data_IF_834869649772
#
_entry.id   IF_834869649772
#
_cell.length_a   1.000
_cell.length_b   1.000
_cell.length_c   1.000
_cell.angle_alpha   90.00
_cell.angle_beta   90.00
_cell.angle_gamma   90.00
#
_symmetry.space_group_name_H-M   'P 1'
#
loop_
_entity.id
_entity.type
_entity.pdbx_description
1 polymer ?
#
# COMPACT_ATOMS: atom_id res chain seq x y z
N UNK A 1 14.77 31.08 7.98
CA UNK A 1 15.56 31.57 9.29
C UNK A 1 17.38 30.91 8.92
N UNK A 2 17.84 31.20 9.18
CA UNK A 2 19.28 31.00 9.06
C UNK A 2 19.32 30.02 10.10
N UNK A 3 19.84 29.12 10.11
CA UNK A 3 20.31 28.09 11.08
C UNK A 3 21.83 28.57 11.68
N UNK A 4 21.82 29.19 12.74
CA UNK A 4 23.03 29.94 12.62
C UNK A 4 24.25 28.77 13.12
N UNK A 5 24.99 28.92 12.38
CA UNK A 5 26.15 27.37 12.27
C UNK A 5 26.79 26.96 13.38
N UNK A 6 25.83 27.24 14.67
CA UNK A 6 26.73 26.97 15.69
C UNK A 6 26.31 25.02 16.24
N UNK A 7 27.75 24.95 15.70
CA UNK A 7 27.51 23.54 16.07
C UNK A 7 27.42 23.34 17.71
N UNK A 8 26.46 22.69 18.26
CA UNK A 8 26.82 22.72 19.77
C UNK A 8 26.79 21.16 20.13
N UNK A 9 27.97 21.02 20.80
CA UNK A 9 29.11 19.51 21.18
C UNK A 9 27.95 19.31 22.29
N UNK A 10 27.37 18.10 22.58
CA UNK A 10 27.31 17.64 23.40
C UNK A 10 27.78 17.34 24.38
N UNK A 11 28.19 17.95 25.38
CA UNK A 11 28.56 17.69 26.81
C UNK A 11 28.04 16.74 27.68
N UNK A 12 28.00 16.33 28.76
CA UNK A 12 26.79 15.69 30.17
C UNK A 12 26.03 16.79 30.69
N UNK A 13 26.14 17.88 30.10
CA UNK A 13 25.38 18.60 30.31
C UNK A 13 23.69 18.70 30.84
N UNK A 14 23.47 18.79 31.50
CA UNK A 14 21.67 18.74 32.20
C UNK A 14 20.90 19.95 30.98
N UNK A 15 21.31 20.77 30.37
CA UNK A 15 20.97 22.01 29.37
C UNK A 15 21.27 21.29 28.21
N UNK A 16 22.06 20.73 27.44
CA UNK A 16 22.08 20.24 26.40
C UNK A 16 21.34 18.93 26.42
N UNK A 17 21.66 18.16 27.20
CA UNK A 17 20.35 16.97 27.22
C UNK A 17 18.91 17.38 27.07
N UNK A 18 18.18 18.35 27.34
CA UNK A 18 17.21 18.91 27.62
C UNK A 18 17.25 19.25 25.73
N UNK A 19 17.72 19.77 25.22
CA UNK A 19 17.96 20.26 24.18
C UNK A 19 17.96 19.12 22.98
N UNK A 20 18.61 18.16 23.58
CA UNK A 20 18.96 16.76 22.69
C UNK A 20 17.05 16.22 22.75
N UNK A 21 16.63 15.82 23.57
CA UNK A 21 15.44 15.28 23.91
C UNK A 21 14.27 15.90 22.70
N UNK A 22 14.40 17.66 23.26
CA UNK A 22 13.18 18.09 22.26
C UNK A 22 13.88 18.01 20.98
N UNK A 23 14.45 17.90 20.64
CA UNK A 23 15.20 18.15 19.20
C UNK A 23 15.00 16.57 18.76
N UNK A 24 14.84 14.93 19.56
CA UNK A 24 14.03 13.78 19.20
C UNK A 24 13.13 13.99 19.53
N UNK A 25 12.36 14.24 20.17
CA UNK A 25 11.22 14.18 20.08
C UNK A 25 10.07 14.95 19.27
N UNK A 26 11.01 16.17 18.22
CA UNK A 26 10.24 16.52 17.09
C UNK A 26 11.28 16.66 16.06
N UNK A 27 11.58 15.25 15.97
CA UNK A 27 12.88 14.91 14.90
C UNK A 27 12.43 14.94 13.36
N UNK A 28 11.10 14.33 13.17
CA UNK A 28 9.98 14.40 12.32
C UNK A 28 9.96 15.69 11.80
N UNK A 29 9.58 16.87 12.62
CA UNK A 29 8.75 17.54 11.99
C UNK A 29 10.01 18.96 11.53
N UNK A 30 11.22 18.67 12.31
CA UNK A 30 12.46 19.05 11.99
C UNK A 30 13.15 18.78 10.79
N UNK A 31 12.89 17.59 10.82
CA UNK A 31 13.48 16.70 9.46
C UNK A 31 12.64 17.20 7.98
N UNK A 32 11.08 16.94 8.45
CA UNK A 32 10.45 17.96 6.87
C UNK A 32 10.54 19.27 6.79
N UNK A 33 10.72 20.09 7.54
CA UNK A 33 10.64 21.40 7.28
C UNK A 33 12.20 21.86 6.72
N UNK A 34 13.27 20.94 7.11
CA UNK A 34 14.46 21.26 6.47
C UNK A 34 14.42 20.37 5.29
N UNK A 35 13.79 19.57 4.34
CA UNK A 35 13.87 18.56 3.78
C UNK A 35 12.72 19.52 2.34
N UNK A 36 12.10 20.26 3.23
CA UNK A 36 11.57 21.29 2.40
C UNK A 36 11.90 22.52 2.08
N UNK A 37 12.80 23.08 3.27
CA UNK A 37 14.07 24.13 2.80
C UNK A 37 14.88 23.83 1.56
N UNK A 38 15.56 22.47 1.58
CA UNK A 38 16.22 21.99 0.92
C UNK A 38 15.68 22.03 -1.05
N UNK A 39 14.82 21.32 -0.89
CA UNK A 39 13.83 21.72 -2.19
C UNK A 39 13.42 23.15 -2.62
N UNK A 40 12.91 23.75 -1.85
CA UNK A 40 12.80 25.00 -2.45
C UNK A 40 13.88 26.07 -2.83
N UNK A 41 15.21 25.36 -2.42
CA UNK A 41 16.46 26.45 -2.47
C UNK A 41 17.75 25.62 -3.34
N UNK A 42 17.19 24.39 -3.67
CA UNK A 42 18.30 24.07 -4.87
C UNK A 42 19.55 23.82 -4.95
N UNK A 43 20.79 24.32 -3.50
CA UNK A 43 22.11 24.52 -3.58
C UNK A 43 21.90 22.70 -3.63
N UNK A 44 21.45 22.12 -4.34
CA UNK A 44 21.68 20.33 -3.80
C UNK A 44 23.23 19.98 -4.59
N UNK A 45 23.75 18.80 -3.69
CA UNK A 45 24.93 18.47 -4.09
C UNK A 45 24.18 17.19 -4.64
N UNK A 46 23.97 16.60 -6.38
CA UNK A 46 23.44 15.98 -7.00
C UNK A 46 25.35 14.69 -6.75
N UNK A 47 24.49 13.62 -6.14
CA UNK A 47 25.75 12.66 -6.08
C UNK A 47 25.12 11.50 -7.05
N UNK A 48 26.07 10.76 -7.76
CA UNK A 48 26.02 9.77 -8.44
C UNK A 48 25.27 8.43 -7.96
N UNK A 49 24.74 7.87 -9.03
CA UNK A 49 24.17 6.23 -8.20
C UNK A 49 25.20 5.61 -7.24
N UNK A 50 24.52 4.67 -6.97
CA UNK A 50 25.46 3.52 -5.91
C UNK A 50 25.96 2.79 -7.23
N UNK A 51 27.10 2.50 -6.76
CA UNK A 51 27.33 1.32 -7.91
C UNK A 51 27.14 0.05 -7.72
N UNK A 52 27.79 -1.18 -8.71
CA UNK A 52 27.18 -2.70 -8.28
C UNK A 52 27.35 -2.97 -6.95
N UNK A 53 28.16 -2.50 -6.24
CA UNK A 53 28.54 -2.96 -4.91
C UNK A 53 27.10 -1.62 -3.65
N UNK A 54 26.80 -1.31 -3.84
CA UNK A 54 25.73 -0.55 -3.80
C UNK A 54 26.56 1.30 -3.38
N UNK A 55 27.62 1.01 -3.44
CA UNK A 55 28.36 2.60 -3.18
C UNK A 55 28.71 3.73 -3.85
N UNK A 56 28.12 4.50 -3.56
CA UNK A 56 28.33 6.33 -3.94
C UNK A 56 29.35 6.92 -3.01
N UNK A 57 30.21 7.73 -3.67
CA UNK A 57 31.44 8.80 -3.04
C UNK A 57 31.19 9.94 -3.50
N UNK A 58 30.90 11.16 -2.42
CA UNK A 58 31.07 12.68 -3.15
C UNK A 58 32.37 12.73 -2.31
N UNK A 59 33.73 13.88 -2.90
CA UNK A 59 34.58 14.46 -2.12
C UNK A 59 34.91 15.47 -2.27
N UNK A 60 35.57 16.33 -1.16
CA UNK A 60 35.76 17.55 -1.80
C UNK A 60 34.67 19.02 -0.87
N UNK A 61 33.82 18.26 -0.05
CA UNK A 61 32.33 18.41 0.73
C UNK A 61 33.35 19.16 1.91
N UNK A 62 32.71 20.18 1.98
CA UNK A 62 33.11 21.66 3.08
C UNK A 62 32.25 20.99 4.64
N UNK A 63 33.28 21.88 5.41
CA UNK A 63 32.66 20.97 6.94
C UNK A 63 31.03 21.66 6.95
N UNK A 64 30.19 20.93 7.87
CA UNK A 64 28.91 21.24 8.21
C UNK A 64 28.03 20.07 8.09
N UNK A 65 26.70 20.87 8.18
CA UNK A 65 25.59 19.73 8.11
C UNK A 65 25.02 19.29 6.92
N UNK A 66 24.95 18.35 6.51
CA UNK A 66 24.29 17.60 5.35
C UNK A 66 22.80 17.03 5.32
N UNK A 67 21.68 17.21 4.43
CA UNK A 67 20.82 16.56 4.92
C UNK A 67 21.01 15.67 3.49
N UNK A 68 20.97 14.08 3.40
CA UNK A 68 21.02 13.41 2.72
C UNK A 68 19.57 12.92 1.95
N UNK A 69 18.63 13.03 0.50
CA UNK A 69 17.63 12.62 0.45
C UNK A 69 17.91 11.73 -0.91
N UNK A 70 17.67 10.75 -0.87
CA UNK A 70 17.87 9.47 -1.94
C UNK A 70 16.38 9.86 -3.28
N UNK A 71 16.88 10.00 -4.18
CA UNK A 71 16.23 10.72 -5.15
C UNK A 71 15.73 9.83 -6.10
N UNK A 72 16.07 8.27 -6.21
CA UNK A 72 15.84 7.32 -6.95
C UNK A 72 16.03 5.85 -6.09
N UNK A 73 15.34 5.15 -6.11
CA UNK A 73 15.72 3.67 -6.24
C UNK A 73 15.45 2.44 -6.81
N UNK A 74 16.15 1.56 -6.87
CA UNK A 74 15.85 0.04 -7.42
C UNK A 74 14.45 -0.34 -7.42
N UNK A 75 14.44 -1.11 -7.71
CA UNK A 75 12.65 -1.99 -8.20
C UNK A 75 13.12 -3.04 -6.63
N UNK A 76 11.22 -2.27 -6.24
CA UNK A 76 10.90 -2.91 -5.01
C UNK A 76 11.42 -2.73 -3.61
N UNK A 77 12.43 -1.40 -3.61
CA UNK A 77 13.22 -1.03 -2.56
C UNK A 77 12.71 0.59 -2.13
N UNK A 78 12.12 0.94 -0.81
CA UNK A 78 11.82 1.91 -0.23
C UNK A 78 13.27 2.76 0.09
N UNK A 79 12.93 4.02 -0.66
CA UNK A 79 13.76 4.96 -0.46
C UNK A 79 14.22 5.23 1.35
N UNK A 80 15.88 5.40 1.56
CA UNK A 80 15.49 5.61 2.94
C UNK A 80 15.35 6.96 3.25
N UNK A 81 14.88 7.01 4.34
CA UNK A 81 14.19 8.36 5.14
C UNK A 81 15.52 9.23 5.25
N UNK A 82 14.95 11.03 4.67
CA UNK A 82 16.17 11.57 4.55
C UNK A 82 16.88 11.51 6.04
N UNK A 83 18.28 11.64 5.98
CA UNK A 83 19.12 11.67 7.17
C UNK A 83 19.80 12.35 7.21
N UNK A 84 20.35 13.10 8.56
CA UNK A 84 21.79 13.98 8.73
C UNK A 84 23.11 13.87 8.85
N UNK A 85 23.85 14.13 8.29
CA UNK A 85 25.28 13.90 8.32
C UNK A 85 26.14 15.21 8.35
N UNK A 86 27.02 15.00 9.79
CA UNK A 86 27.76 15.93 9.65
C UNK A 86 29.25 15.75 9.33
N UNK A 87 30.01 16.51 8.59
CA UNK A 87 30.88 16.36 8.36
C UNK A 87 32.28 17.98 9.16
N UNK A 88 32.95 17.57 9.89
CA UNK A 88 33.31 16.03 10.08
C UNK A 88 32.65 15.85 11.58
N UNK A 89 32.50 13.82 11.42
CA UNK A 89 31.84 13.24 12.72
C UNK A 89 32.61 12.67 13.91
N UNK A 90 32.40 12.82 15.25
CA UNK A 90 33.23 12.25 15.92
C UNK A 90 33.02 10.62 16.01
N UNK A 91 33.95 10.07 16.33
CA UNK A 91 33.89 8.86 16.61
C UNK A 91 34.37 8.41 17.88
N UNK A 92 34.01 7.48 18.41
CA UNK A 92 34.73 7.15 19.67
C UNK A 92 36.24 6.68 19.63
N UNK A 93 37.16 6.92 20.18
CA UNK A 93 38.64 6.28 20.52
C UNK A 93 38.83 4.68 19.81
N UNK A 94 39.50 4.57 19.04
CA UNK A 94 39.57 2.72 18.83
C UNK A 94 39.94 2.46 17.43
N UNK A 95 39.57 3.75 16.69
CA UNK A 95 40.08 3.97 15.04
C UNK A 95 41.23 4.38 14.99
N UNK A 96 42.03 3.12 14.33
CA UNK A 96 43.76 3.88 13.98
C UNK A 96 44.18 5.11 13.48
N UNK A 97 43.30 5.66 12.77
CA UNK A 97 44.05 6.94 12.10
C UNK A 97 43.42 8.48 12.46
N UNK A 98 43.21 8.62 13.81
CA UNK A 98 42.52 9.60 15.04
C UNK A 98 43.55 10.24 15.63
N UNK A 99 44.47 11.49 15.31
CA UNK A 99 44.65 12.39 16.79
C UNK A 99 43.96 12.31 17.46
N UNK A 100 44.19 12.09 18.54
CA UNK A 100 43.39 11.68 19.70
C UNK A 100 42.94 13.69 20.69
N UNK A 101 42.23 14.58 20.53
CA UNK A 101 41.74 15.47 21.40
C UNK A 101 41.47 14.61 22.95
N UNK A 102 41.71 15.31 23.82
CA UNK A 102 41.15 15.19 25.33
C UNK A 102 39.93 14.98 25.51
N UNK A 103 39.57 13.90 25.66
CA UNK A 103 38.49 12.78 25.89
C UNK A 103 37.71 11.97 25.11
N UNK A 104 38.57 11.29 23.78
CA UNK A 104 38.40 9.98 23.84
C UNK A 104 37.78 10.40 22.25
N UNK A 105 37.45 11.42 21.95
CA UNK A 105 36.81 11.42 20.44
C UNK A 105 37.90 11.93 19.73
N UNK A 106 37.07 11.32 18.26
CA UNK A 106 38.37 11.88 17.38
C UNK A 106 37.33 12.43 16.39
N UNK A 107 38.19 13.29 15.38
CA UNK A 107 37.22 13.69 14.55
C UNK A 107 37.49 12.67 12.92
N UNK A 108 36.10 12.37 12.65
CA UNK A 108 36.38 11.51 11.30
C UNK A 108 36.06 12.65 10.35
N UNK A 109 36.96 12.42 9.12
CA UNK A 109 37.20 13.37 8.00
C UNK A 109 36.83 12.70 6.77
N UNK A 110 36.57 11.74 7.06
CA UNK A 110 36.34 10.52 6.06
C UNK A 110 35.18 9.34 6.11
N UNK A 111 34.00 10.15 6.19
CA UNK A 111 32.56 9.48 7.14
C UNK A 111 32.13 8.58 5.68
N UNK A 112 31.32 7.32 6.53
CA UNK A 112 30.67 6.38 5.71
C UNK A 112 29.72 6.14 6.55
N UNK A 113 28.31 6.45 5.97
CA UNK A 113 27.03 6.05 6.47
C UNK A 113 26.32 5.01 5.60
N UNK A 114 25.63 4.17 6.23
CA UNK A 114 24.76 3.24 5.87
C UNK A 114 23.26 3.50 6.37
N UNK A 115 23.15 3.84 4.94
CA UNK A 115 21.45 4.09 4.77
C UNK A 115 20.94 2.61 4.96
N UNK A 116 19.82 2.31 5.49
CA UNK A 116 19.00 1.12 5.65
C UNK A 116 17.48 2.05 5.22
N UNK A 117 17.56 1.14 4.41
CA UNK A 117 16.28 0.83 3.24
C UNK A 117 15.54 0.03 4.20
N UNK A 118 13.99 0.68 3.43
CA UNK A 118 12.88 -0.14 4.38
C UNK A 118 12.05 -0.58 3.19
N UNK A 119 12.21 -1.87 3.35
CA UNK A 119 10.99 -2.79 1.84
C UNK A 119 9.81 -2.74 2.27
N UNK A 120 8.71 -1.53 1.61
CA UNK A 120 7.55 -1.08 2.10
C UNK A 120 7.04 -1.40 0.99
N UNK A 121 6.29 -2.83 0.34
CA UNK A 121 5.83 -3.57 -0.99
C UNK A 121 4.19 -2.92 -0.12
N UNK A 122 3.27 -2.34 -1.33
CA UNK A 122 2.23 -2.73 -1.42
C UNK A 122 1.62 -4.02 -1.13
N UNK A 123 0.04 -4.26 -0.63
CA UNK A 123 -0.63 -5.65 0.31
C UNK A 123 -1.23 -5.31 -0.22
N UNK A 124 -2.29 -6.68 -1.09
CA UNK A 124 -3.27 -7.06 -1.88
C UNK A 124 -4.03 -7.85 -0.98
N UNK A 125 -5.02 -8.02 -1.20
CA UNK A 125 -6.00 -8.73 -0.89
C UNK A 125 -7.60 -8.84 -1.32
N UNK A 126 -7.64 -10.28 -1.75
CA UNK A 126 -9.33 -9.94 -2.47
C UNK A 126 -10.21 -10.88 -1.67
N UNK A 127 -11.66 -10.60 -1.05
CA UNK A 127 -12.28 -11.80 -0.63
C UNK A 127 -13.39 -11.03 -1.15
N UNK A 128 -14.98 -12.50 -0.44
CA UNK A 128 -15.80 -12.41 -1.04
C UNK A 128 -16.91 -12.79 -0.12
N UNK A 129 -18.27 -11.85 0.17
CA UNK A 129 -19.12 -12.74 0.51
C UNK A 129 -20.05 -12.76 -0.05
N UNK A 130 -21.23 -13.62 0.80
CA UNK A 130 -22.93 -13.46 0.25
C UNK A 130 -23.50 -11.98 0.54
N UNK A 131 -24.27 -11.58 -0.22
CA UNK A 131 -24.64 -9.87 0.53
C UNK A 131 -26.01 -10.32 1.50
N UNK A 132 -26.93 -11.10 0.68
CA UNK A 132 -28.04 -11.72 1.77
C UNK A 132 -27.31 -11.95 3.16
N UNK A 133 -26.53 -12.27 3.45
CA UNK A 133 -25.90 -12.49 4.53
C UNK A 133 -25.16 -11.94 5.43
N UNK A 134 -25.35 -10.36 5.05
CA UNK A 134 -24.72 -9.06 5.81
C UNK A 134 -25.16 -8.84 7.25
N UNK A 135 -26.23 -8.89 7.13
CA UNK A 135 -27.01 -9.14 8.40
C UNK A 135 -26.52 -10.44 9.68
N UNK A 136 -25.72 -11.48 9.41
CA UNK A 136 -25.29 -13.02 9.72
C UNK A 136 -24.19 -12.70 9.65
N UNK A 137 -23.29 -12.35 8.90
CA UNK A 137 -22.48 -12.18 9.04
C UNK A 137 -21.44 -13.49 8.68
N UNK A 138 -22.47 -14.93 8.44
CA UNK A 138 -21.61 -15.81 7.63
C UNK A 138 -21.24 -15.80 6.20
N UNK A 139 -20.57 -16.67 6.11
CA UNK A 139 -19.78 -17.03 5.02
C UNK A 139 -19.08 -18.61 4.96
N UNK A 140 -19.24 -19.09 3.78
CA UNK A 140 -18.90 -20.47 4.12
C UNK A 140 -19.42 -21.60 4.59
N UNK A 141 -20.64 -21.37 4.97
CA UNK A 141 -21.00 -22.01 5.87
C UNK A 141 -20.78 -22.64 7.10
N UNK A 142 -19.92 -21.44 7.67
CA UNK A 142 -19.60 -21.09 9.33
C UNK A 142 -20.13 -20.75 10.15
N UNK A 143 -20.03 -21.40 11.18
CA UNK A 143 -21.34 -20.31 11.86
C UNK A 143 -20.84 -19.40 13.11
N UNK A 144 -19.18 -19.12 12.34
CA UNK A 144 -19.03 -17.87 13.10
C UNK A 144 -18.82 -16.17 11.82
N UNK A 145 -19.11 -15.70 12.50
CA UNK A 145 -19.70 -14.57 12.69
C UNK A 145 -18.79 -13.85 12.66
N UNK A 146 -17.93 -13.27 11.78
CA UNK A 146 -17.45 -12.32 11.25
C UNK A 146 -17.69 -11.34 10.41
N UNK A 147 -17.08 -10.28 9.84
CA UNK A 147 -17.78 -9.74 8.58
C UNK A 147 -17.86 -9.94 7.54
N UNK A 148 -18.18 -11.78 7.39
CA UNK A 148 -18.49 -12.86 6.20
C UNK A 148 -17.73 -12.78 5.24
N UNK A 149 -16.56 -11.69 4.98
CA UNK A 149 -15.62 -11.68 3.59
C UNK A 149 -14.15 -13.03 4.02
N UNK A 150 -14.32 -13.99 3.07
CA UNK A 150 -12.96 -14.49 3.01
C UNK A 150 -12.64 -14.91 1.59
N UNK A 151 -12.06 -15.33 1.32
CA UNK A 151 -11.00 -16.28 0.18
C UNK A 151 -12.17 -16.79 -0.65
N UNK A 152 -13.39 -17.55 0.05
CA UNK A 152 -14.16 -18.72 -0.35
C UNK A 152 -15.56 -17.86 0.16
N UNK A 153 -16.39 -17.91 -0.58
CA UNK A 153 -17.97 -18.08 -0.61
C UNK A 153 -18.59 -18.99 -0.86
N UNK A 154 -19.98 -19.30 -0.38
CA UNK A 154 -21.10 -20.49 -0.90
C UNK A 154 -22.50 -19.12 -1.34
N UNK A 155 -22.43 -19.81 -2.57
CA UNK A 155 -24.04 -18.86 -3.58
C UNK A 155 -24.39 -19.43 -3.79
N UNK A 156 -25.52 -19.27 -4.42
CA UNK A 156 -26.67 -20.15 -5.03
C UNK A 156 -27.50 -18.86 -6.52
N UNK A 157 -27.85 -19.29 -7.50
CA UNK A 157 -27.95 -18.62 -8.91
C UNK A 157 -29.32 -17.42 -8.32
N UNK A 158 -29.07 -16.53 -8.58
CA UNK A 158 -29.82 -15.24 -8.16
C UNK A 158 -29.23 -14.41 -6.75
N UNK A 159 -28.24 -15.14 -6.43
CA UNK A 159 -27.78 -14.47 -5.13
C UNK A 159 -26.74 -13.41 -5.64
N UNK A 160 -26.53 -12.15 -5.00
CA UNK A 160 -25.72 -11.36 -4.87
C UNK A 160 -24.19 -10.87 -3.95
N UNK A 161 -23.45 -11.39 -4.40
CA UNK A 161 -22.34 -11.36 -3.84
C UNK A 161 -21.32 -9.81 -3.73
N UNK A 162 -21.01 -10.08 -2.29
CA UNK A 162 -20.05 -8.95 -2.24
C UNK A 162 -18.66 -8.99 -1.98
N UNK A 163 -17.98 -8.13 -2.87
CA UNK A 163 -16.43 -8.38 -3.16
C UNK A 163 -15.67 -7.44 -2.27
N UNK A 164 -14.73 -7.48 -1.97
CA UNK A 164 -13.74 -6.65 -1.58
C UNK A 164 -12.38 -6.79 -1.74
N UNK A 165 -11.68 -5.79 -2.11
CA UNK A 165 -9.91 -5.59 -2.44
C UNK A 165 -9.07 -5.04 -1.34
N UNK A 166 -8.87 -4.99 -0.49
CA UNK A 166 -7.49 -4.73 0.19
C UNK A 166 -6.76 -4.31 -0.48
N UNK A 167 -6.35 -3.43 -0.12
CA UNK A 167 -4.74 -2.96 -0.88
C UNK A 167 -4.12 -1.83 -0.09
N UNK A 168 -3.12 -2.42 0.84
CA UNK A 168 -2.73 -1.88 1.82
C UNK A 168 -1.29 -1.05 0.79
N UNK A 169 -1.60 0.42 0.71
CA UNK A 169 -0.03 1.35 0.40
C UNK A 169 0.95 1.30 0.34
N UNK A 170 2.06 1.01 0.16
CA UNK A 170 3.71 0.68 0.54
C UNK A 170 3.72 2.55 1.02
N UNK A 171 4.50 2.67 2.26
CA UNK A 171 4.84 3.87 2.59
C UNK A 171 5.34 4.86 1.25
N UNK A 172 5.30 6.18 2.00
CA UNK A 172 5.42 7.29 0.35
C UNK A 172 6.51 8.20 1.75
N UNK A 173 7.65 8.10 1.07
CA UNK A 173 8.93 8.85 2.90
C UNK A 173 9.16 10.23 1.54
N UNK A 174 9.01 10.36 0.32
CA UNK A 174 10.14 11.02 -0.44
C UNK A 174 9.22 11.27 -2.03
N UNK A 175 9.78 11.81 -2.58
CA UNK A 175 9.06 12.29 -4.36
C UNK A 175 9.03 10.71 -4.79
N UNK A 176 10.46 10.41 -4.26
CA UNK A 176 11.27 9.26 -5.61
C UNK A 176 10.33 7.71 -5.43
N UNK A 177 9.38 7.91 -3.85
CA UNK A 177 8.26 7.13 -3.40
C UNK A 177 6.22 7.43 -3.55
N UNK A 178 6.59 8.36 -4.63
CA UNK A 178 4.93 8.57 -4.71
C UNK A 178 4.68 7.51 -6.32
N UNK A 179 3.83 7.23 -5.92
CA UNK A 179 2.62 6.55 -7.09
C UNK A 179 2.36 7.66 -8.21
N UNK A 180 2.81 7.35 -9.28
CA UNK A 180 2.31 7.86 -10.39
C UNK A 180 1.75 6.95 -11.44
N UNK A 181 1.58 5.88 -10.78
CA UNK A 181 0.28 4.65 -11.61
C UNK A 181 -0.55 4.05 -10.27
N UNK A 182 -1.71 3.76 -9.95
CA UNK A 182 -2.31 2.60 -9.95
C UNK A 182 -3.31 2.57 -10.04
N UNK A 183 -3.73 1.36 -10.51
CA UNK A 183 -5.09 0.44 -10.91
C UNK A 183 -5.17 -1.19 -10.89
N UNK A 184 -6.38 -1.59 -11.01
CA UNK A 184 -6.68 -2.49 -9.79
C UNK A 184 -7.72 -2.77 -11.40
N UNK A 185 -7.27 -4.38 -12.10
CA UNK A 185 -8.11 -5.12 -13.07
C UNK A 185 -8.24 -6.01 -12.96
N UNK A 186 -9.76 -6.47 -12.31
CA UNK A 186 -10.60 -7.69 -12.19
C UNK A 186 -11.11 -8.42 -13.11
N UNK A 187 -11.06 -9.72 -12.91
CA UNK A 187 -11.43 -10.56 -14.34
C UNK A 187 -12.59 -11.47 -13.27
N UNK A 188 -13.78 -11.95 -13.47
CA UNK A 188 -14.93 -12.90 -13.13
C UNK A 188 -15.17 -13.81 -13.81
N UNK A 189 -15.50 -14.81 -13.63
CA UNK A 189 -15.49 -15.80 -14.74
C UNK A 189 -16.87 -15.57 -15.06
N UNK A 190 -17.30 -16.68 -16.19
CA UNK A 190 -18.77 -16.56 -17.07
C UNK A 190 -20.16 -16.67 -16.21
N UNK A 191 -19.95 -17.18 -14.93
CA UNK A 191 -21.22 -17.56 -14.09
C UNK A 191 -21.82 -16.99 -12.97
N UNK A 192 -20.89 -15.18 -12.88
CA UNK A 192 -20.99 -14.10 -12.23
C UNK A 192 -21.11 -13.12 -13.01
N UNK A 193 -21.86 -12.14 -12.66
CA UNK A 193 -22.10 -11.03 -13.62
C UNK A 193 -22.03 -9.37 -12.98
N UNK A 194 -21.07 -8.36 -13.15
CA UNK A 194 -20.99 -7.52 -12.34
C UNK A 194 -22.30 -6.44 -12.67
N UNK A 195 -22.66 -5.89 -10.96
CA UNK A 195 -23.86 -5.15 -10.79
C UNK A 195 -23.39 -3.51 -11.20
N UNK A 196 -23.44 -3.40 -12.43
CA UNK A 196 -22.88 -2.08 -13.22
C UNK A 196 -23.63 -0.62 -12.59
N UNK A 197 -24.00 -0.66 -11.69
CA UNK A 197 -24.61 0.62 -11.30
C UNK A 197 -23.74 1.49 -10.77
N UNK A 198 -23.03 2.55 -11.28
CA UNK A 198 -22.26 3.54 -10.84
C UNK A 198 -22.42 3.80 -9.34
N UNK A 199 -23.10 3.54 -8.38
CA UNK A 199 -22.91 3.24 -6.49
C UNK A 199 -22.24 1.94 -6.23
N UNK A 200 -22.26 1.08 -6.66
CA UNK A 200 -21.58 0.03 -6.36
C UNK A 200 -20.04 0.47 -6.35
N UNK A 201 -19.57 0.54 -7.10
CA UNK A 201 -18.15 0.65 -6.79
C UNK A 201 -17.37 1.96 -5.61
N UNK A 202 -17.11 1.58 -4.82
CA UNK A 202 -16.60 2.55 -3.60
C UNK A 202 -15.64 2.26 -3.30
N UNK A 203 -14.73 3.34 -3.24
CA UNK A 203 -13.49 3.35 -2.00
C UNK A 203 -13.36 3.81 -1.12
N UNK A 204 -13.19 2.57 0.14
CA UNK A 204 -12.87 3.51 1.07
C UNK A 204 -11.46 3.31 2.08
N UNK A 205 -11.06 4.55 2.30
CA UNK A 205 -9.54 4.73 2.55
C UNK A 205 -9.35 4.67 4.28
N UNK A 206 -8.48 3.81 4.75
CA UNK A 206 -8.54 3.17 6.07
C UNK A 206 -6.89 3.76 6.68
N UNK A 207 -6.55 4.33 7.95
CA UNK A 207 -5.54 4.50 8.30
C UNK A 207 -4.75 3.84 8.42
N UNK A 208 -5.39 1.94 8.62
CA UNK A 208 -4.82 0.81 9.53
C UNK A 208 -5.64 -0.39 8.51
N UNK A 209 -4.52 -1.64 8.85
CA UNK A 209 -5.03 -2.75 7.82
C UNK A 209 -6.15 -3.46 8.25
N UNK A 210 -6.73 -3.27 9.31
CA UNK A 210 -8.09 -3.80 9.58
C UNK A 210 -8.86 -2.94 9.46
N UNK A 211 -8.73 -1.67 8.50
CA UNK A 211 -10.08 -0.86 8.34
C UNK A 211 -11.18 -0.85 9.57
N UNK A 212 -10.72 -0.12 10.72
CA UNK A 212 -11.17 0.21 12.26
C UNK A 212 -11.16 1.96 12.23
N UNK A 213 -10.51 2.49 11.47
CA UNK A 213 -9.94 3.69 11.10
C UNK A 213 -9.84 4.64 10.05
N UNK A 214 -11.62 4.39 9.47
CA UNK A 214 -11.99 5.17 8.01
C UNK A 214 -11.35 6.51 7.96
N UNK A 215 -10.70 6.99 7.29
CA UNK A 215 -10.46 8.43 7.09
C UNK A 215 -10.59 9.30 5.66
N UNK A 216 -11.34 8.35 4.83
CA UNK A 216 -11.80 9.20 3.56
C UNK A 216 -13.18 7.99 2.52
N UNK A 217 -14.23 8.36 2.25
CA UNK A 217 -14.81 7.67 1.10
C UNK A 217 -14.26 8.06 -0.20
N UNK A 218 -14.58 7.74 -1.45
CA UNK A 218 -14.18 7.91 -2.84
C UNK A 218 -15.56 7.22 -3.21
N UNK A 219 -15.91 8.13 -4.05
CA UNK A 219 -17.34 7.67 -4.78
C UNK A 219 -17.20 8.03 -6.28
N UNK A 220 -17.58 7.15 -7.35
CA UNK A 220 -17.13 7.31 -8.59
C UNK A 220 -17.67 8.87 -9.53
N UNK A 221 -18.32 9.09 -8.76
CA UNK A 221 -18.68 10.61 -9.23
C UNK A 221 -17.67 12.32 -8.81
N UNK A 222 -16.48 11.18 -8.02
CA UNK A 222 -16.04 12.31 -7.29
C UNK A 222 -14.55 12.60 -8.24
N UNK A 223 -14.67 12.31 -8.94
CA UNK A 223 -13.48 12.43 -10.13
C UNK A 223 -11.91 11.71 -9.14
N UNK A 224 -11.83 11.01 -8.24
CA UNK A 224 -10.75 10.25 -7.97
C UNK A 224 -10.37 9.02 -8.24
N UNK A 225 -11.20 8.29 -8.99
CA UNK A 225 -10.94 6.90 -9.91
C UNK A 225 -12.05 6.97 -11.29
N UNK A 226 -11.57 5.82 -11.79
CA UNK A 226 -12.87 5.72 -13.07
C UNK A 226 -13.09 4.38 -12.81
N UNK A 227 -14.26 3.76 -13.80
CA UNK A 227 -14.55 2.20 -13.39
C UNK A 227 -15.14 1.92 -14.93
N UNK A 228 -14.88 1.15 -15.73
CA UNK A 228 -14.40 0.72 -16.74
C UNK A 228 -14.66 -0.42 -17.15
N UNK A 229 -15.86 -1.09 -17.66
CA UNK A 229 -16.10 -2.90 -18.16
C UNK A 229 -15.60 -2.78 -20.02
N UNK A 230 -15.45 -3.99 -19.48
CA UNK A 230 -14.96 -4.77 -21.16
C UNK A 230 -16.36 -4.94 -22.06
N UNK A 231 -16.15 -5.18 -23.04
CA UNK A 231 -17.26 -5.32 -23.84
C UNK A 231 -17.65 -6.68 -23.51
N UNK A 232 -17.21 -7.90 -23.03
CA UNK A 232 -17.78 -8.85 -23.21
C UNK A 232 -17.95 -9.67 -21.62
N UNK A 233 -18.16 -8.25 -21.16
CA UNK A 233 -18.35 -8.00 -19.32
C UNK A 233 -17.44 -8.87 -18.32
N UNK A 234 -16.23 -9.42 -18.69
CA UNK A 234 -16.15 -10.14 -17.97
C UNK A 234 -14.68 -9.64 -17.17
N UNK A 235 -14.32 -8.18 -17.49
CA UNK A 235 -13.11 -7.14 -16.95
C UNK A 235 -13.98 -5.88 -16.70
N UNK A 236 -13.16 -6.03 -15.07
CA UNK A 236 -13.46 -3.95 -14.52
C UNK A 236 -12.23 -3.81 -14.73
N UNK A 237 -11.67 -2.56 -14.77
CA UNK A 237 -11.01 -1.79 -14.14
C UNK A 237 -11.41 -0.89 -13.39
N UNK A 238 -10.65 -0.56 -12.55
CA UNK A 238 -10.53 0.49 -11.64
C UNK A 238 -9.11 1.38 -11.53
N UNK A 239 -9.40 2.18 -12.01
CA UNK A 239 -7.71 3.30 -12.70
C UNK A 239 -8.17 4.69 -11.48
N UNK A 240 -6.96 4.61 -10.56
CA UNK A 240 -6.86 5.78 -10.15
C UNK A 240 -6.56 7.11 -10.35
N UNK A 241 -7.04 8.35 -10.76
CA UNK A 241 -7.02 9.43 -11.70
C UNK A 241 -5.65 10.21 -11.06
N UNK A 242 -5.48 11.02 -11.77
CA UNK A 242 -4.46 12.10 -11.33
C UNK A 242 -4.81 12.77 -9.74
N UNK A 243 -6.52 13.32 -9.61
CA UNK A 243 -6.81 13.61 -8.37
C UNK A 243 -6.75 12.48 -7.61
N UNK A 244 -6.95 11.63 -8.00
CA UNK A 244 -6.72 10.19 -6.72
C UNK A 244 -5.49 10.30 -5.98
N UNK A 245 -4.46 9.94 -7.04
CA UNK A 245 -2.93 10.01 -6.70
C UNK A 245 -2.33 11.39 -6.15
N UNK A 246 -3.03 12.13 -6.46
CA UNK A 246 -2.57 13.54 -6.10
C UNK A 246 -3.14 13.38 -3.84
N UNK A 247 -3.90 13.04 -3.88
CA UNK A 247 -4.51 12.76 -2.31
C UNK A 247 -3.67 11.92 -1.89
N UNK A 248 -3.29 10.46 -2.49
CA UNK A 248 -2.68 9.71 -2.12
C UNK A 248 -1.33 9.86 -1.67
N UNK A 249 -0.84 10.85 -2.69
CA UNK A 249 0.83 11.41 -2.53
C UNK A 249 0.24 12.27 -1.40
N UNK A 250 -0.66 13.04 -0.96
CA UNK A 250 -0.64 14.09 -0.35
C UNK A 250 0.02 15.28 -0.85
N UNK A 251 -0.50 15.39 -2.43
CA UNK A 251 0.14 16.74 -3.10
C UNK A 251 -0.85 17.56 -2.76
N UNK A 252 -1.99 17.43 -2.71
CA UNK A 252 -3.27 18.37 -2.21
C UNK A 252 -2.83 18.96 -1.12
N UNK A 253 -2.65 20.15 -1.20
CA UNK A 253 -1.79 21.07 0.31
C UNK A 253 -2.64 20.61 1.54
N UNK A 254 -1.87 20.60 2.54
CA UNK A 254 -2.42 20.60 3.93
C UNK A 254 -3.49 19.17 4.53
N UNK A 255 -3.07 18.70 4.01
CA UNK A 255 -3.99 17.18 5.01
C UNK A 255 -3.14 17.05 6.14
N UNK A 256 -2.87 17.39 6.81
CA UNK A 256 -2.06 17.19 8.21
C UNK A 256 -0.87 17.72 8.31
N UNK A 257 -0.37 19.10 7.61
CA UNK A 257 0.73 19.76 7.48
C UNK A 257 1.74 18.79 7.46
N UNK A 258 1.96 17.73 6.97
CA UNK A 258 2.75 16.81 6.49
C UNK A 258 3.53 16.92 5.03
N UNK A 259 4.60 17.22 4.49
CA UNK A 259 4.76 17.42 2.62
C UNK A 259 4.88 15.86 2.36
N UNK A 260 4.75 14.90 2.92
CA UNK A 260 4.50 13.32 2.62
C UNK A 260 3.28 12.57 2.83
N UNK A 261 2.69 13.15 3.50
CA UNK A 261 1.27 12.58 4.20
C UNK A 261 0.12 12.03 3.68
N UNK A 262 0.32 12.00 2.22
CA UNK A 262 -1.37 11.17 1.61
C UNK A 262 -1.30 9.85 2.76
N UNK A 263 -1.50 9.11 1.98
CA UNK A 263 -1.76 7.61 2.43
C UNK A 263 -0.68 6.58 2.67
N UNK A 264 0.34 7.53 2.86
CA UNK A 264 1.29 6.65 3.33
C UNK A 264 0.80 5.23 4.24
N UNK A 265 1.06 4.06 4.04
CA UNK A 265 0.78 2.73 4.44
C UNK A 265 -0.62 2.70 4.78
N UNK A 266 -1.22 3.06 4.54
CA UNK A 266 -2.85 3.38 4.25
C UNK A 266 -3.65 2.43 3.62
N UNK A 267 -5.00 1.41 3.66
CA UNK A 267 -5.58 0.36 3.23
C UNK A 267 -6.62 1.11 2.22
N UNK A 268 -6.08 1.36 1.00
CA UNK A 268 -7.83 1.51 0.39
C UNK A 268 -8.36 0.26 -0.08
N UNK A 269 -9.76 0.15 1.06
CA UNK A 269 -11.19 -1.07 0.60
C UNK A 269 -11.50 -0.84 -0.72
N UNK A 270 -11.64 -1.27 -1.56
CA UNK A 270 -12.49 -1.32 -2.51
C UNK A 270 -13.79 -2.15 -2.68
N UNK A 271 -15.26 -1.97 -2.57
CA UNK A 271 -15.89 -2.63 -2.85
C UNK A 271 -16.85 -2.70 -3.72
N UNK A 272 -17.35 -3.44 -4.36
CA UNK A 272 -18.60 -3.86 -5.52
C UNK A 272 -19.56 -5.09 -5.13
N UNK A 273 -20.15 -5.24 -5.76
CA UNK A 273 -21.27 -6.34 -5.77
C UNK A 273 -21.30 -6.84 -7.73
N UNK A 274 -21.58 -8.48 -7.07
CA UNK A 274 -21.89 -9.02 -8.37
C UNK A 274 -23.24 -9.96 -8.31
N UNK A 275 -23.74 -10.08 -9.39
CA UNK A 275 -25.00 -11.60 -9.01
C UNK A 275 -25.00 -12.71 -9.54
N UNK A 276 -24.71 -13.64 -9.04
CA UNK A 276 -24.10 -15.45 -9.67
C UNK A 276 -25.83 -15.15 -10.79
N UNK A 277 -25.15 -15.40 -12.20
CA UNK A 277 -26.49 -16.04 -13.00
C UNK A 277 -27.00 -17.39 -12.86
N UNK A 278 -28.16 -17.64 -13.39
CA UNK A 278 -29.04 -18.58 -14.28
C UNK A 278 -28.53 -19.57 -15.01
N UNK A 279 -27.53 -19.22 -15.63
CA UNK A 279 -27.26 -19.72 -17.14
C UNK A 279 -26.13 -21.20 -16.84
N UNK A 280 -25.76 -21.63 -18.00
CA UNK A 280 -25.08 -22.74 -17.88
C UNK A 280 -23.64 -21.98 -17.57
N UNK A 281 -23.02 -21.22 -17.46
CA UNK A 281 -22.01 -20.81 -17.39
C UNK A 281 -21.09 -20.85 -15.87
N UNK A 282 -22.50 -20.77 -14.42
CA UNK A 282 -22.03 -21.23 -13.69
C UNK A 282 -21.59 -22.38 -13.15
N UNK A 283 -20.37 -22.68 -12.80
CA UNK A 283 -20.04 -23.61 -12.09
C UNK A 283 -20.35 -24.41 -10.81
N UNK A 284 -20.79 -25.53 -10.86
CA UNK A 284 -21.28 -26.15 -9.48
C UNK A 284 -19.86 -27.55 -9.25
N UNK A 285 -19.50 -26.90 -7.99
CA UNK A 285 -18.68 -28.42 -7.35
C UNK A 285 -17.51 -27.75 -6.93
N UNK A 286 -15.97 -28.28 -6.94
CA UNK A 286 -15.16 -28.32 -6.46
C UNK A 286 -14.43 -27.41 -7.16
N UNK A 287 -14.75 -27.07 -8.47
CA UNK A 287 -14.11 -26.15 -9.33
C UNK A 287 -14.00 -25.03 -8.82
N UNK A 288 -15.11 -24.38 -8.67
CA UNK A 288 -15.94 -22.98 -8.36
C UNK A 288 -15.63 -21.88 -8.84
N UNK A 289 -16.03 -20.46 -8.93
CA UNK A 289 -16.30 -19.77 -9.79
C UNK A 289 -15.00 -18.52 -9.28
N UNK A 290 -14.36 -18.27 -9.95
CA UNK A 290 -13.07 -17.55 -9.23
C UNK A 290 -13.71 -16.00 -10.35
N UNK A 291 -12.58 -15.19 -9.16
CA UNK A 291 -12.77 -13.31 -9.57
C UNK A 291 -11.25 -13.30 -8.85
N UNK A 292 -10.62 -13.07 -9.99
CA UNK A 292 -9.08 -12.35 -9.89
C UNK A 292 -8.68 -10.98 -10.27
N UNK A 293 -8.10 -10.50 -9.18
CA UNK A 293 -7.75 -8.88 -8.99
C UNK A 293 -6.13 -8.91 -9.63
N UNK A 294 -5.65 -8.23 -10.18
CA UNK A 294 -4.47 -8.15 -10.40
C UNK A 294 -4.33 -6.31 -10.02
N UNK A 295 -3.39 -6.08 -9.17
CA UNK A 295 -3.30 -4.36 -8.61
C UNK A 295 -2.00 -4.22 -9.49
N UNK A 296 -1.63 -3.19 -10.60
CA UNK A 296 -0.78 -2.56 -11.16
C UNK A 296 -0.23 -1.05 -10.50
N UNK A 297 0.80 -0.78 -10.59
CA UNK A 297 1.28 0.44 -9.81
C UNK A 297 2.71 0.95 -10.23
N UNK A 298 2.94 1.81 -10.40
CA UNK A 298 4.27 2.37 -10.70
C UNK A 298 4.31 3.60 -10.13
N UNK A 299 5.69 3.93 -9.60
CA UNK A 299 6.49 5.02 -8.51
C UNK A 299 6.93 6.18 -9.66
N UNK A 300 7.56 7.46 -8.59
CA UNK A 300 8.30 8.18 -9.31
C UNK A 300 9.95 7.95 -10.04
N UNK A 301 10.49 7.11 -8.63
CA UNK A 301 11.47 6.22 -8.94
C UNK A 301 11.69 5.16 -9.98
N UNK A 302 10.55 4.51 -10.47
CA UNK A 302 10.67 3.66 -11.16
C UNK A 302 10.37 3.63 -12.73
N UNK A 303 10.35 3.02 -13.85
CA UNK A 303 10.11 3.33 -15.03
C UNK A 303 9.21 2.13 -15.39
N UNK A 304 9.39 0.69 -15.03
CA UNK A 304 8.87 -0.02 -15.13
C UNK A 304 6.91 -0.28 -13.96
N UNK A 305 6.37 -0.81 -14.52
CA UNK A 305 5.32 -1.13 -13.70
C UNK A 305 5.46 -2.08 -12.58
N UNK A 306 4.72 -2.38 -11.37
CA UNK A 306 5.02 -3.63 -10.36
C UNK A 306 2.91 -4.04 -10.52
N UNK A 307 3.33 -5.44 -9.92
CA UNK A 307 2.10 -5.80 -10.14
C UNK A 307 1.80 -6.95 -8.86
N UNK A 308 0.84 -7.11 -7.94
CA UNK A 308 -0.08 -8.12 -7.71
C UNK A 308 -0.83 -8.63 -7.74
N UNK A 309 -1.37 -9.74 -7.51
CA UNK A 309 -2.43 -10.67 -7.88
C UNK A 309 -3.20 -11.63 -6.92
N UNK A 310 -4.47 -11.41 -6.81
CA UNK A 310 -4.92 -12.00 -5.59
C UNK A 310 -6.44 -12.80 -5.99
N UNK A 311 -7.21 -13.59 -5.56
CA UNK A 311 -7.92 -14.36 -6.24
C UNK A 311 -9.11 -14.64 -5.17
N UNK A 312 -10.24 -15.07 -5.33
CA UNK A 312 -11.27 -15.75 -4.57
C UNK A 312 -12.56 -16.20 -5.34
N UNK A 313 -13.07 -17.21 -4.58
CA UNK A 313 -13.97 -18.11 -5.17
C UNK A 313 -15.52 -18.35 -4.33
N UNK A 314 -16.76 -18.35 -5.24
CA UNK A 314 -17.72 -18.40 -4.95
C UNK A 314 -17.91 -20.05 -5.29
N UNK A 315 -18.43 -20.65 -4.76
CA UNK A 315 -18.65 -22.34 -4.80
C UNK A 315 -20.45 -22.68 -4.68
N UNK A 316 -20.76 -23.33 -5.59
CA UNK A 316 -22.17 -23.91 -5.44
C UNK A 316 -22.67 -25.32 -5.48
N UNK A 317 -23.46 -26.17 -4.73
CA UNK A 317 -23.39 -27.10 -4.86
C UNK A 317 -25.18 -27.65 -5.36
N UNK A 318 -24.76 -28.77 -6.17
CA UNK A 318 -26.15 -29.17 -6.91
C UNK A 318 -26.35 -30.49 -6.24
N UNK A 319 -28.02 -30.99 -6.13
CA UNK A 319 -27.86 -32.25 -5.93
C UNK A 319 -29.17 -32.68 -6.70
N UNK A 320 -28.67 -33.99 -7.38
CA UNK A 320 -29.60 -34.74 -8.56
C UNK A 320 -29.79 -36.04 -7.32
N UNK A 321 -31.46 -36.10 -7.74
CA UNK A 321 -31.73 -37.07 -7.17
C UNK A 321 -32.87 -37.75 -8.52
N UNK A 322 -31.98 -39.05 -8.93
CA UNK A 322 -33.03 -40.06 -9.81
C UNK A 322 -33.58 -40.92 -8.63
N UNK A 323 -34.55 -41.02 -8.88
CA UNK A 323 -35.77 -42.30 -8.22
C UNK A 323 -36.16 -43.46 -9.12
N UNK A 324 -35.06 -44.10 -8.93
CA UNK A 324 -34.77 -46.15 -9.32
C UNK A 324 -36.29 -46.41 -9.10
N UNK A 325 -37.11 -46.65 -9.68
CA UNK A 325 -38.70 -47.86 -8.94
C UNK A 325 -37.95 -49.18 -9.58
N UNK A 326 -37.12 -50.12 -8.80
CA UNK A 326 -37.06 -51.63 -8.68
C UNK A 326 -37.69 -52.21 -8.39
N UNK A 327 -38.22 -53.28 -8.89
CA UNK A 327 -39.36 -54.63 -8.40
C UNK A 327 -40.83 -53.89 -7.47
N UNK A 328 -41.30 -53.21 -8.97
CA UNK A 328 -42.75 -53.28 -8.84
C UNK A 328 -42.99 -54.26 -9.82
N UNK A 329 -43.78 -55.40 -9.16
CA UNK A 329 -44.39 -56.49 -9.90
C UNK A 329 -45.86 -55.33 -10.84
N UNK A 330 -46.03 -55.88 -11.89
CA UNK A 330 -46.77 -55.36 -12.90
C UNK A 330 -48.38 -55.44 -12.74
N UNK A 331 -48.50 -56.40 -11.76
CA UNK A 331 -49.88 -56.51 -11.02
C UNK A 331 -49.92 -55.48 -9.83
N UNK A 332 -49.15 -54.65 -9.49
CA UNK A 332 -49.34 -53.41 -8.16
C UNK A 332 -49.19 -51.98 -8.53
N UNK A 333 -49.58 -52.24 -10.10
CA UNK A 333 -49.12 -50.49 -10.74
C UNK A 333 -50.65 -50.45 -11.04
N UNK A 334 -51.49 -51.22 -10.63
CA UNK A 334 -53.04 -51.05 -11.21
C UNK A 334 -54.17 -50.24 -9.84
N UNK A 335 -53.29 -49.53 -8.81
CA UNK A 335 -54.65 -48.91 -8.26
C UNK A 335 -54.42 -47.25 -8.53
#
# INVERSE_FOLDING_TARGET
AAIDSTIYYYTSDTLNKALYDSLSANATAVKDALEAYVKANRNSIVMEKTNENGKTMERGLQTGLYICVETSVSESVLTTNPFFVSLPMTSVSGDSNSASPEGGHVWNYNVVVYPKDEVSIPELTKEVRESASLSTGKNNGTDEITDGFDHIATGSSGDVMEYQILSTLGAITSDATKYTHLSYYDTICGGIDYNKNLKDVKIEVYSDKDCTDKVATWLQDDGRFTVTYSSDDRHMTIDITEAGLAEINGDSANVNGHLYKGYSNYTLRITYTATINSDDSFIYGEAGNDNEVVMTWKRTSTEYYDTLIDDCHVFSFGLDLTKIFSDIDSESATE
#
